data_IF_604118609438
#
_entry.id   IF_604118609438
#
_cell.length_a   1.000
_cell.length_b   1.000
_cell.length_c   1.000
_cell.angle_alpha   90.00
_cell.angle_beta   90.00
_cell.angle_gamma   90.00
#
_symmetry.space_group_name_H-M   'P 1'
#
loop_
_entity.id
_entity.type
_entity.pdbx_description
1 polymer ?
#
# COMPACT_ATOMS: atom_id res chain seq x y z
N UNK A 1 21.82 44.76 -52.07
CA UNK A 1 20.68 43.86 -50.82
C UNK A 1 20.52 42.86 -50.69
N UNK A 2 21.37 41.96 -50.08
CA UNK A 2 21.29 40.10 -49.85
C UNK A 2 20.42 40.01 -48.34
N UNK A 3 18.97 39.28 -49.12
CA UNK A 3 18.23 38.74 -48.30
C UNK A 3 19.08 37.49 -47.52
N UNK A 4 19.66 37.88 -45.96
CA UNK A 4 19.95 36.39 -45.37
C UNK A 4 18.20 35.96 -44.39
N UNK A 5 17.77 34.34 -45.58
CA UNK A 5 16.96 34.04 -44.57
C UNK A 5 17.61 33.49 -43.49
N UNK A 6 17.41 33.38 -42.25
CA UNK A 6 17.14 32.89 -41.20
C UNK A 6 16.86 31.72 -40.59
N UNK A 7 17.49 30.15 -40.84
CA UNK A 7 16.55 28.99 -40.79
C UNK A 7 16.12 28.98 -39.39
N UNK A 8 15.25 29.06 -38.68
CA UNK A 8 15.00 28.58 -37.21
C UNK A 8 14.74 26.85 -37.28
N UNK A 9 15.75 25.88 -36.62
CA UNK A 9 15.48 25.07 -36.80
C UNK A 9 14.98 24.63 -35.18
N UNK A 10 13.56 24.24 -35.07
CA UNK A 10 12.16 23.77 -34.15
C UNK A 10 13.28 22.57 -33.91
N UNK A 11 13.99 22.69 -32.73
CA UNK A 11 14.20 20.81 -31.55
C UNK A 11 12.97 20.68 -31.06
N UNK A 12 12.06 19.87 -31.54
CA UNK A 12 11.19 18.93 -30.80
C UNK A 12 12.02 18.39 -29.73
N UNK A 13 12.14 18.83 -28.24
CA UNK A 13 12.42 17.86 -27.30
C UNK A 13 10.75 16.81 -27.27
N UNK A 14 10.95 15.73 -27.25
CA UNK A 14 10.08 14.77 -27.29
C UNK A 14 10.44 14.26 -26.02
N UNK A 15 9.62 14.67 -24.76
CA UNK A 15 9.48 13.89 -23.17
C UNK A 15 9.93 12.37 -23.53
N UNK A 16 11.38 11.97 -22.97
CA UNK A 16 11.58 10.93 -22.89
C UNK A 16 10.93 10.40 -21.65
N UNK A 17 9.90 9.91 -21.95
CA UNK A 17 8.83 8.91 -21.14
C UNK A 17 9.78 7.86 -20.84
N UNK A 18 10.34 7.59 -19.44
CA UNK A 18 10.79 6.32 -19.15
C UNK A 18 10.04 5.19 -19.47
N UNK A 19 9.72 4.77 -20.13
CA UNK A 19 8.54 3.66 -19.71
C UNK A 19 9.31 2.70 -18.98
N UNK A 20 8.70 2.57 -17.77
CA UNK A 20 8.82 1.29 -16.84
C UNK A 20 8.58 0.20 -17.74
N UNK A 21 9.45 -0.99 -18.15
CA UNK A 21 8.85 -2.05 -18.46
C UNK A 21 8.31 -3.24 -17.58
N UNK A 22 7.32 -3.56 -18.07
CA UNK A 22 6.42 -4.52 -16.83
C UNK A 22 6.89 -5.70 -16.39
N UNK A 23 6.68 -5.47 -15.38
CA UNK A 23 7.97 -7.25 -14.78
C UNK A 23 7.25 -8.40 -14.85
N UNK A 24 8.04 -9.44 -15.83
CA UNK A 24 7.15 -10.50 -15.95
C UNK A 24 7.34 -11.45 -14.82
N UNK A 25 7.99 -11.26 -13.87
CA UNK A 25 8.45 -12.29 -12.44
C UNK A 25 9.61 -11.80 -11.80
N UNK A 26 9.36 -12.41 -10.69
CA UNK A 26 10.32 -11.97 -9.76
C UNK A 26 11.25 -12.90 -9.29
N UNK A 27 13.28 -12.65 -8.95
CA UNK A 27 13.60 -13.63 -8.64
C UNK A 27 14.58 -12.94 -7.84
N UNK A 28 15.20 -13.34 -6.92
CA UNK A 28 16.27 -13.45 -5.83
C UNK A 28 17.84 -13.44 -6.20
N UNK A 29 18.18 -12.59 -6.26
CA UNK A 29 19.90 -12.29 -6.57
C UNK A 29 20.73 -12.38 -5.39
N UNK A 30 20.27 -12.07 -4.37
CA UNK A 30 21.03 -12.08 -2.81
C UNK A 30 19.75 -13.27 -2.26
N UNK A 31 20.03 -14.26 -1.60
CA UNK A 31 18.94 -14.62 -0.56
C UNK A 31 20.22 -14.83 0.70
N UNK A 32 19.38 -14.95 2.07
CA UNK A 32 19.98 -14.65 3.30
C UNK A 32 20.70 -15.90 3.57
N UNK A 33 20.19 -17.16 3.70
CA UNK A 33 20.98 -18.28 3.91
C UNK A 33 22.71 -18.91 2.98
N UNK A 34 22.65 -17.85 2.27
CA UNK A 34 24.03 -18.29 1.14
C UNK A 34 25.34 -17.74 2.19
N UNK A 35 26.17 -18.37 1.73
CA UNK A 35 27.40 -17.86 2.48
C UNK A 35 27.96 -16.26 1.91
N UNK A 36 28.30 -15.78 3.34
CA UNK A 36 28.80 -14.14 3.43
C UNK A 36 29.95 -14.35 4.03
N UNK A 37 31.15 -13.07 3.98
CA UNK A 37 31.76 -12.76 4.22
C UNK A 37 31.79 -11.66 5.43
N UNK A 38 32.07 -11.90 6.93
CA UNK A 38 31.52 -11.19 8.04
C UNK A 38 32.53 -11.11 8.97
N UNK A 39 32.45 -9.82 9.80
CA UNK A 39 33.51 -9.26 10.77
C UNK A 39 33.01 -8.91 11.93
N UNK A 40 33.30 -9.60 13.30
CA UNK A 40 32.62 -8.66 14.68
C UNK A 40 32.96 -7.16 14.45
N UNK A 41 32.00 -6.34 14.89
CA UNK A 41 32.10 -4.62 14.98
C UNK A 41 33.22 -4.57 16.47
N UNK A 42 34.64 -4.87 16.26
CA UNK A 42 35.12 -4.93 17.95
C UNK A 42 35.92 -3.67 17.30
N UNK A 43 35.82 -3.39 16.54
CA UNK A 43 36.99 -2.16 15.61
C UNK A 43 36.42 -1.35 13.89
N UNK A 44 36.74 -0.36 14.04
CA UNK A 44 36.25 0.59 12.35
C UNK A 44 36.90 -0.59 11.46
N UNK A 45 36.46 -0.69 10.19
CA UNK A 45 36.78 -1.46 9.14
C UNK A 45 37.21 -0.76 8.54
N UNK A 46 38.62 -0.53 7.63
CA UNK A 46 38.67 0.05 6.55
C UNK A 46 37.45 0.67 5.52
N UNK A 47 37.69 2.10 5.41
CA UNK A 47 36.47 3.12 5.05
C UNK A 47 35.80 2.19 3.38
N UNK A 48 36.56 1.53 2.94
CA UNK A 48 36.35 0.98 1.38
C UNK A 48 35.96 -0.23 1.81
N UNK A 49 35.66 -0.46 2.91
CA UNK A 49 34.93 -2.13 3.31
C UNK A 49 33.41 -2.40 2.59
N UNK A 50 32.57 -1.40 2.01
CA UNK A 50 31.39 -1.34 1.69
C UNK A 50 31.61 -1.10 -0.04
N UNK A 51 32.78 -1.29 -0.32
CA UNK A 51 32.75 -1.07 -1.74
C UNK A 51 33.17 -2.25 -2.59
N UNK A 52 33.07 -2.29 -4.30
CA UNK A 52 33.45 -3.37 -4.82
C UNK A 52 35.11 -3.60 -4.90
N UNK A 53 35.22 -5.20 -4.97
CA UNK A 53 37.00 -5.15 -4.89
C UNK A 53 37.54 -4.90 -3.68
N UNK A 54 36.68 -4.71 -2.77
CA UNK A 54 37.60 -4.74 -1.21
C UNK A 54 37.83 -5.95 -0.75
N UNK A 55 39.41 -6.13 -0.87
CA UNK A 55 39.84 -7.83 0.34
C UNK A 55 39.28 -7.60 1.35
N UNK A 56 38.40 -9.00 1.91
CA UNK A 56 37.76 -9.46 2.54
C UNK A 56 38.11 -10.70 2.62
N UNK A 57 39.58 -11.31 2.37
CA UNK A 57 40.18 -12.28 2.43
C UNK A 57 39.93 -12.58 4.40
N UNK A 58 40.67 -11.69 4.70
CA UNK A 58 40.84 -11.73 6.44
C UNK A 58 39.44 -11.67 7.43
N UNK A 59 38.46 -11.63 6.80
CA UNK A 59 36.63 -11.95 7.17
C UNK A 59 36.96 -13.24 7.71
N UNK A 60 36.11 -13.53 8.37
CA UNK A 60 35.81 -15.08 8.48
C UNK A 60 34.62 -15.32 7.37
N UNK A 61 33.78 -16.43 7.02
CA UNK A 61 33.12 -17.08 5.90
C UNK A 61 31.95 -17.71 6.77
N UNK A 62 30.68 -17.71 6.52
CA UNK A 62 29.53 -18.20 7.19
C UNK A 62 28.39 -18.02 6.17
N UNK A 63 27.06 -18.80 6.91
CA UNK A 63 26.57 -19.42 5.84
C UNK A 63 24.94 -17.93 7.00
N UNK A 64 24.33 -16.89 5.72
CA UNK A 64 23.44 -16.25 6.53
C UNK A 64 22.56 -16.82 7.34
N UNK A 65 22.18 -15.66 8.21
CA UNK A 65 21.19 -15.82 9.53
C UNK A 65 22.15 -16.42 10.94
N UNK A 66 22.91 -14.64 10.66
CA UNK A 66 23.64 -14.40 11.37
C UNK A 66 23.13 -13.89 12.98
N UNK A 67 23.33 -14.56 14.18
CA UNK A 67 22.99 -14.39 15.56
C UNK A 67 22.87 -14.73 16.38
N UNK A 68 22.29 -15.12 17.75
CA UNK A 68 22.24 -15.52 19.11
C UNK A 68 21.19 -15.90 19.34
N UNK A 69 20.75 -16.83 20.15
CA UNK A 69 19.26 -16.86 20.95
C UNK A 69 17.83 -16.62 20.71
N UNK A 70 17.49 -16.47 20.12
CA UNK A 70 16.43 -16.45 18.62
C UNK A 70 15.84 -17.63 18.25
N UNK A 71 17.16 -18.47 18.01
CA UNK A 71 16.85 -20.19 17.19
C UNK A 71 16.49 -20.42 15.64
N UNK A 72 16.98 -19.21 15.38
CA UNK A 72 16.94 -18.96 13.80
C UNK A 72 18.44 -18.72 12.85
N UNK A 73 19.23 -18.75 13.58
CA UNK A 73 20.44 -18.54 13.42
C UNK A 73 21.38 -20.03 12.48
N UNK A 74 21.76 -19.46 11.53
CA UNK A 74 23.08 -20.78 10.99
C UNK A 74 23.94 -20.31 11.32
N UNK A 75 25.02 -18.97 11.49
CA UNK A 75 25.73 -18.96 11.93
C UNK A 75 25.87 -17.99 13.08
N UNK A 76 26.37 -19.12 14.55
CA UNK A 76 25.77 -18.22 15.82
C UNK A 76 27.40 -17.35 16.23
N UNK A 77 27.32 -16.13 16.43
CA UNK A 77 28.27 -15.09 16.92
C UNK A 77 28.15 -14.60 18.03
N UNK A 78 29.23 -13.99 18.68
CA UNK A 78 29.50 -13.69 19.73
C UNK A 78 28.90 -12.48 19.96
N UNK A 79 27.65 -12.51 21.19
CA UNK A 79 27.41 -11.14 21.77
C UNK A 79 28.24 -9.62 21.29
N UNK A 80 27.72 -9.02 20.39
CA UNK A 80 28.52 -8.04 19.93
C UNK A 80 27.42 -6.48 20.16
N UNK A 81 27.86 -4.92 19.82
CA UNK A 81 27.02 -4.03 19.39
C UNK A 81 27.17 -3.76 18.12
N UNK A 82 27.80 -4.19 16.76
CA UNK A 82 27.68 -4.14 15.50
C UNK A 82 28.66 -5.56 14.81
N UNK A 83 28.38 -5.79 13.79
CA UNK A 83 28.36 -7.06 12.54
C UNK A 83 28.60 -6.32 11.55
N UNK A 84 29.61 -6.58 10.76
CA UNK A 84 29.33 -6.51 9.37
C UNK A 84 29.91 -7.18 8.04
N UNK A 85 28.42 -7.18 6.90
CA UNK A 85 28.28 -8.30 6.65
C UNK A 85 28.92 -8.09 4.58
N UNK A 86 29.26 -8.71 4.12
CA UNK A 86 29.35 -8.72 2.60
C UNK A 86 29.29 -10.12 1.92
N UNK A 87 28.54 -9.36 0.47
CA UNK A 87 28.00 -10.39 -0.29
C UNK A 87 28.47 -10.19 -1.32
N UNK A 88 29.18 -10.90 -2.29
CA UNK A 88 29.29 -10.58 -3.28
C UNK A 88 28.63 -11.38 -4.53
N UNK A 89 27.82 -10.80 -5.43
CA UNK A 89 26.16 -11.35 -6.42
C UNK A 89 26.90 -11.20 -8.15
N UNK A 90 26.35 -11.91 -8.56
CA UNK A 90 26.16 -11.32 -10.46
C UNK A 90 25.32 -10.89 -10.68
N UNK A 91 25.28 -9.69 -11.23
CA UNK A 91 24.20 -9.50 -12.02
C UNK A 91 24.83 -9.58 -13.95
N UNK A 92 23.93 -10.04 -14.76
CA UNK A 92 24.16 -11.15 -15.67
C UNK A 92 23.31 -9.32 -16.86
N UNK A 93 22.67 -9.41 -16.81
CA UNK A 93 22.12 -8.07 -17.37
C UNK A 93 21.24 -7.00 -16.82
N UNK A 94 21.71 -6.09 -16.43
CA UNK A 94 20.66 -4.58 -16.01
C UNK A 94 19.75 -4.21 -16.97
N UNK A 95 19.72 -4.51 -18.14
CA UNK A 95 18.48 -3.99 -19.06
C UNK A 95 17.11 -4.76 -19.00
N UNK A 96 17.42 -6.19 -17.96
CA UNK A 96 15.94 -6.93 -17.67
C UNK A 96 15.51 -6.75 -16.34
N UNK A 97 16.32 -6.00 -15.36
CA UNK A 97 15.45 -5.71 -14.21
C UNK A 97 14.94 -4.42 -14.30
N UNK A 98 13.61 -4.35 -13.60
CA UNK A 98 12.41 -3.22 -13.99
C UNK A 98 12.46 -2.54 -12.54
N UNK A 99 13.05 -3.51 -11.18
CA UNK A 99 12.28 -3.30 -10.15
C UNK A 99 13.28 -3.70 -8.90
N UNK A 100 13.86 -3.10 -7.73
CA UNK A 100 14.57 -3.56 -6.98
C UNK A 100 13.84 -3.58 -5.64
N UNK A 101 13.86 -4.90 -4.67
CA UNK A 101 13.21 -4.97 -3.22
C UNK A 101 14.38 -5.10 -2.34
N UNK A 102 15.20 -4.53 -1.59
CA UNK A 102 15.72 -5.29 -0.69
C UNK A 102 14.85 -5.48 0.77
N UNK A 103 15.27 -6.68 1.35
CA UNK A 103 14.37 -7.03 2.26
C UNK A 103 15.20 -7.63 3.51
N UNK A 104 14.88 -7.24 4.89
CA UNK A 104 15.84 -6.76 5.83
C UNK A 104 14.88 -7.69 7.12
N UNK A 105 15.20 -8.69 8.23
CA UNK A 105 14.96 -9.01 9.18
C UNK A 105 16.12 -9.42 10.14
N UNK A 106 15.88 -8.54 11.30
CA UNK A 106 16.68 -7.84 11.84
C UNK A 106 16.77 -7.17 13.45
N UNK A 107 17.91 -7.93 13.84
CA UNK A 107 17.65 -7.39 15.61
C UNK A 107 18.40 -6.51 15.76
N UNK A 108 18.71 -5.21 16.45
CA UNK A 108 17.99 -4.02 16.25
C UNK A 108 17.91 -2.94 15.48
N UNK A 109 19.07 -3.08 14.62
CA UNK A 109 19.08 -2.15 13.28
C UNK A 109 20.19 -2.20 12.63
N UNK A 110 19.89 -1.56 11.32
CA UNK A 110 21.04 -1.78 10.53
C UNK A 110 21.02 -0.26 9.10
N UNK A 111 22.57 -0.52 8.57
CA UNK A 111 22.80 0.41 7.18
C UNK A 111 23.09 -0.45 6.07
N UNK A 112 22.17 -0.75 5.07
CA UNK A 112 22.66 -1.58 3.56
C UNK A 112 23.32 -0.89 2.75
N UNK A 113 24.24 -1.08 2.12
CA UNK A 113 24.50 -0.55 0.91
C UNK A 113 25.16 -1.19 -0.32
N UNK A 114 24.67 -1.00 -1.72
CA UNK A 114 25.01 -1.44 -2.64
C UNK A 114 26.20 -1.09 -3.32
N UNK A 115 27.00 -1.76 -3.68
CA UNK A 115 28.21 -0.68 -4.45
C UNK A 115 28.98 0.10 -3.56
N UNK A 116 28.65 0.20 -2.32
CA UNK A 116 29.12 1.63 -1.29
C UNK A 116 27.96 2.60 -1.55
N UNK A 117 27.15 2.52 -2.04
CA UNK A 117 25.83 3.77 -1.74
C UNK A 117 24.73 2.82 -1.04
N UNK A 118 24.39 3.63 0.20
CA UNK A 118 23.61 3.40 1.10
C UNK A 118 22.45 3.59 0.09
N UNK A 119 21.19 2.29 0.47
CA UNK A 119 20.27 2.01 -0.25
C UNK A 119 18.94 1.59 0.92
N UNK A 120 19.15 1.55 2.05
CA UNK A 120 18.46 1.22 3.26
C UNK A 120 19.05 1.54 4.84
N UNK A 121 18.11 1.96 5.46
CA UNK A 121 19.05 2.10 6.81
C UNK A 121 17.39 1.95 7.87
N UNK A 122 17.72 1.43 8.96
CA UNK A 122 16.56 1.63 9.96
C UNK A 122 17.40 1.48 11.36
N UNK A 123 16.26 2.08 11.98
CA UNK A 123 16.79 2.67 13.63
C UNK A 123 17.86 3.15 14.06
N UNK A 124 18.70 3.76 13.26
CA UNK A 124 19.75 4.03 13.61
C UNK A 124 20.49 5.43 12.68
N UNK A 125 21.28 6.45 13.53
CA UNK A 125 22.16 7.74 12.97
C UNK A 125 21.16 8.20 11.70
N UNK A 126 22.24 9.01 11.03
CA UNK A 126 21.40 9.71 10.19
C UNK A 126 21.86 9.49 8.53
N UNK A 127 20.59 9.30 7.45
CA UNK A 127 20.76 9.17 6.27
C UNK A 127 22.00 9.64 5.79
N UNK A 128 22.96 8.88 5.03
CA UNK A 128 24.20 9.33 4.48
C UNK A 128 25.40 9.40 5.25
N UNK A 129 25.13 9.32 6.70
CA UNK A 129 26.56 9.03 7.69
C UNK A 129 26.49 7.50 8.10
N UNK A 130 27.71 6.96 7.91
CA UNK A 130 28.10 5.86 8.51
C UNK A 130 28.19 5.49 9.70
N UNK A 131 27.21 4.77 10.70
CA UNK A 131 27.21 4.67 11.82
C UNK A 131 29.05 4.24 12.64
N UNK A 132 29.29 4.58 13.83
CA UNK A 132 30.53 3.94 14.33
C UNK A 132 30.05 2.38 14.54
N UNK A 133 31.64 1.81 15.12
CA UNK A 133 31.25 0.69 15.08
C UNK A 133 30.38 -0.20 16.38
N UNK A 134 30.73 1.03 17.14
CA UNK A 134 30.21 0.88 18.47
C UNK A 134 28.99 1.86 18.70
N UNK A 135 28.66 2.30 17.98
CA UNK A 135 27.07 3.43 17.75
C UNK A 135 26.15 2.15 18.50
N UNK A 136 25.12 2.18 18.87
CA UNK A 136 23.88 1.43 19.43
C UNK A 136 22.62 1.53 18.64
N UNK A 137 21.76 0.58 18.30
CA UNK A 137 20.43 0.92 17.59
C UNK A 137 19.82 2.24 18.36
N UNK A 138 18.77 3.02 18.22
CA UNK A 138 18.18 4.09 18.88
C UNK A 138 16.59 3.22 19.81
N UNK A 139 16.29 2.17 19.26
CA UNK A 139 15.30 1.68 20.48
C UNK A 139 15.32 -0.06 19.99
N UNK A 140 14.56 -0.51 20.48
CA UNK A 140 14.50 -2.42 20.58
C UNK A 140 14.04 -2.67 19.01
N UNK A 141 14.19 -2.91 18.61
CA UNK A 141 13.29 -3.71 17.32
C UNK A 141 13.40 -5.50 17.34
N UNK A 142 12.66 -6.50 17.15
CA UNK A 142 12.72 -7.47 16.72
C UNK A 142 12.86 -8.00 15.43
N UNK A 143 13.27 -8.83 15.31
CA UNK A 143 13.09 -10.09 13.88
C UNK A 143 11.78 -10.53 14.04
N UNK A 144 11.44 -10.87 12.78
CA UNK A 144 9.38 -11.44 12.93
C UNK A 144 9.82 -12.72 11.66
N UNK A 145 10.65 -12.80 10.85
CA UNK A 145 10.53 -14.32 10.41
C UNK A 145 10.70 -15.42 10.82
N UNK A 146 11.37 -15.51 12.06
CA UNK A 146 11.46 -16.95 13.28
C UNK A 146 9.84 -16.84 13.71
N UNK A 147 8.98 -15.86 14.08
CA UNK A 147 7.74 -16.28 14.54
C UNK A 147 6.54 -15.92 13.78
N UNK A 148 7.23 -16.40 12.33
CA UNK A 148 5.79 -16.67 11.39
C UNK A 148 5.52 -15.22 10.83
N UNK A 149 6.29 -13.68 10.82
CA UNK A 149 5.98 -12.50 10.59
C UNK A 149 6.30 -12.69 9.27
N UNK A 150 6.63 -11.38 8.43
CA UNK A 150 7.29 -10.88 7.30
C UNK A 150 8.77 -10.02 7.59
N UNK A 151 9.44 -9.89 6.70
CA UNK A 151 10.86 -9.51 6.66
C UNK A 151 9.92 -7.71 6.31
N UNK A 152 10.82 -6.83 6.78
CA UNK A 152 10.59 -5.43 6.50
C UNK A 152 11.18 -4.95 4.76
N UNK A 153 10.60 -4.54 4.36
CA UNK A 153 10.98 -4.03 2.90
C UNK A 153 11.47 -2.42 2.60
N UNK A 154 12.48 -2.71 1.92
CA UNK A 154 12.74 -1.44 1.25
C UNK A 154 13.09 -1.03 -0.34
N UNK A 155 12.12 -0.24 -0.79
CA UNK A 155 12.32 0.13 -2.14
C UNK A 155 13.31 0.84 -2.69
N UNK A 156 13.88 0.33 -3.70
CA UNK A 156 15.62 1.22 -4.05
C UNK A 156 14.59 1.60 -5.30
N UNK A 157 14.93 3.60 -5.56
CA UNK A 157 14.16 4.32 -6.78
C UNK A 157 14.24 3.46 -8.27
N UNK A 158 13.61 3.79 -8.95
CA UNK A 158 14.18 3.42 -10.46
C UNK A 158 15.18 4.43 -10.51
N UNK A 159 14.81 6.17 -10.32
CA UNK A 159 15.99 6.46 -10.60
C UNK A 159 17.29 6.71 -10.26
N UNK A 160 17.46 5.54 -8.52
CA UNK A 160 18.92 5.44 -8.37
C UNK A 160 19.31 4.01 -8.96
N UNK A 161 18.66 3.30 -9.71
CA UNK A 161 18.85 1.78 -10.07
C UNK A 161 19.99 2.37 -11.38
N UNK A 162 19.69 2.75 -12.41
CA UNK A 162 20.32 2.52 -13.22
C UNK A 162 22.20 3.21 -12.83
N UNK A 163 22.57 3.82 -12.12
CA UNK A 163 23.84 4.40 -11.41
C UNK A 163 24.67 3.29 -10.49
N UNK A 164 23.34 2.42 -9.92
CA UNK A 164 23.93 1.66 -8.76
C UNK A 164 24.52 0.54 -8.61
N UNK A 165 24.58 -0.32 -10.06
CA UNK A 165 24.83 -1.62 -10.13
C UNK A 165 25.49 -1.64 -11.79
N UNK A 166 26.43 -2.76 -12.08
CA UNK A 166 27.00 -3.35 -13.47
C UNK A 166 26.42 -4.88 -13.27
N UNK A 167 26.63 -4.83 -14.64
CA UNK A 167 26.65 -5.95 -15.27
C UNK A 167 27.87 -7.02 -14.82
N UNK A 168 27.53 -7.88 -14.42
CA UNK A 168 29.04 -8.96 -14.12
C UNK A 168 28.96 -8.58 -12.02
N UNK A 169 30.14 -8.27 -11.43
CA UNK A 169 29.82 -8.91 -10.00
C UNK A 169 29.39 -7.01 -9.76
N UNK A 170 28.43 -7.25 -7.96
CA UNK A 170 28.22 -6.66 -7.39
C UNK A 170 28.57 -7.04 -6.10
N UNK A 171 28.37 -5.80 -4.98
CA UNK A 171 28.81 -6.17 -3.80
C UNK A 171 27.58 -5.33 -2.98
N UNK A 172 26.73 -6.01 -2.22
CA UNK A 172 25.78 -6.12 -1.19
C UNK A 172 26.59 -6.19 0.35
N UNK A 173 26.44 -4.54 0.78
CA UNK A 173 27.50 -4.89 2.07
C UNK A 173 26.67 -3.97 3.04
N UNK A 174 26.41 -4.70 4.57
CA UNK A 174 25.24 -4.53 5.28
C UNK A 174 26.37 -4.13 6.78
N UNK A 175 26.07 -3.15 7.31
CA UNK A 175 26.05 -2.69 9.35
C UNK A 175 25.07 -2.93 9.53
N UNK A 176 25.16 -4.02 10.89
CA UNK A 176 23.99 -4.45 11.83
C UNK A 176 24.61 -4.13 13.24
N UNK A 177 23.24 -3.69 13.85
CA UNK A 177 23.51 -2.78 15.25
C UNK A 177 22.66 -3.46 16.39
N UNK A 178 23.05 -3.86 16.73
CA UNK A 178 22.05 -3.96 18.40
C UNK A 178 21.95 -2.76 19.73
N UNK A 179 20.85 -2.86 20.35
CA UNK A 179 21.07 -1.73 20.68
C UNK A 179 21.83 -1.47 21.96
N UNK A 180 22.43 -2.84 22.56
CA UNK A 180 23.65 -2.59 23.34
C UNK A 180 24.50 -4.16 23.47
N UNK A 181 25.77 -4.26 24.11
CA UNK A 181 25.89 -5.80 24.47
C UNK A 181 25.31 -6.63 25.03
N UNK A 182 24.65 -6.09 26.03
CA UNK A 182 23.68 -6.98 26.76
C UNK A 182 22.18 -6.95 26.31
N UNK A 183 22.53 -7.25 25.01
CA UNK A 183 20.78 -7.47 24.28
C UNK A 183 20.83 -9.19 25.04
N UNK A 184 19.66 -9.41 24.70
CA UNK A 184 19.43 -10.94 24.83
C UNK A 184 19.35 -12.07 23.86
N UNK A 185 19.82 -11.17 22.39
CA UNK A 185 19.40 -11.80 21.10
C UNK A 185 19.94 -10.73 19.87
N UNK A 186 20.28 -11.14 18.63
CA UNK A 186 20.54 -10.51 17.82
C UNK A 186 20.50 -11.19 16.41
N UNK A 187 19.80 -11.26 15.46
CA UNK A 187 19.56 -11.35 14.03
C UNK A 187 19.74 -10.26 12.31
N UNK A 188 20.22 -11.53 11.60
CA UNK A 188 20.71 -10.88 10.42
C UNK A 188 20.08 -11.62 9.27
N UNK A 189 19.12 -10.97 8.55
CA UNK A 189 18.91 -11.92 7.32
C UNK A 189 18.80 -10.52 6.60
N UNK A 190 18.66 -10.94 5.24
CA UNK A 190 19.47 -10.01 4.25
C UNK A 190 19.20 -10.43 2.95
N UNK A 191 17.87 -9.89 2.05
CA UNK A 191 17.11 -10.62 0.51
C UNK A 191 17.53 -9.40 -0.12
N UNK A 192 17.96 -9.78 -0.94
CA UNK A 192 17.73 -8.81 -2.68
C UNK A 192 17.19 -9.51 -3.43
N UNK A 193 16.02 -8.83 -4.06
CA UNK A 193 15.08 -9.75 -4.75
C UNK A 193 14.73 -8.73 -5.86
N UNK A 194 14.92 -8.87 -7.13
CA UNK A 194 14.75 -8.35 -8.43
C UNK A 194 13.25 -8.54 -9.16
N UNK A 195 12.76 -7.61 -9.93
CA UNK A 195 11.63 -7.71 -10.70
C UNK A 195 11.73 -7.73 -12.30
N UNK A 196 12.22 -8.80 -12.94
CA UNK A 196 12.33 -9.01 -14.19
C UNK A 196 11.17 -8.88 -15.45
N UNK A 197 11.57 -8.28 -16.57
CA UNK A 197 10.81 -7.58 -17.21
C UNK A 197 10.62 -8.57 -18.79
N UNK A 198 11.69 -9.86 -18.68
CA UNK A 198 11.56 -11.06 -19.91
C UNK A 198 11.23 -12.37 -19.43
N UNK A 199 10.87 -13.66 -19.99
CA UNK A 199 10.60 -14.76 -19.56
C UNK A 199 11.88 -15.67 -19.26
N UNK A 200 13.29 -15.24 -19.08
CA UNK A 200 14.32 -16.10 -18.83
C UNK A 200 13.88 -15.90 -17.66
N UNK A 201 14.97 -16.97 -16.73
CA UNK A 201 15.48 -17.47 -15.08
C UNK A 201 16.81 -17.35 -15.07
N UNK A 202 17.25 -16.10 -14.83
CA UNK A 202 18.47 -16.17 -14.80
C UNK A 202 19.23 -16.08 -13.20
N UNK A 203 18.43 -15.83 -12.25
CA UNK A 203 18.44 -15.74 -10.89
C UNK A 203 17.63 -17.13 -10.01
N UNK A 204 17.60 -16.89 -8.78
CA UNK A 204 16.79 -18.09 -7.73
C UNK A 204 15.53 -17.74 -7.67
N UNK A 205 14.96 -18.95 -7.33
CA UNK A 205 13.76 -18.50 -6.75
C UNK A 205 13.25 -17.46 -5.62
N UNK A 206 12.28 -16.74 -5.79
CA UNK A 206 12.01 -16.02 -4.50
C UNK A 206 11.85 -17.18 -3.03
N UNK A 207 11.57 -16.55 -2.46
CA UNK A 207 11.60 -16.65 -0.97
C UNK A 207 10.12 -17.36 -0.55
N UNK A 208 9.42 -17.96 -0.19
CA UNK A 208 8.25 -18.35 -0.09
C UNK A 208 7.08 -17.72 0.89
N UNK A 209 8.14 -16.74 1.41
CA UNK A 209 7.08 -15.50 2.03
C UNK A 209 6.89 -14.54 1.79
N UNK A 210 8.06 -14.29 0.25
CA UNK A 210 7.85 -13.38 -0.78
C UNK A 210 6.53 -13.38 -1.25
N UNK A 211 6.04 -11.92 -1.24
CA UNK A 211 4.63 -11.20 -1.20
C UNK A 211 5.25 -10.32 -3.01
N UNK A 212 5.16 -10.78 -3.85
CA UNK A 212 5.18 -10.15 -5.29
C UNK A 212 4.29 -8.03 -4.91
N UNK A 213 5.11 -7.30 -5.07
CA UNK A 213 4.57 -5.80 -4.93
C UNK A 213 3.87 -5.48 -5.84
N UNK A 214 2.42 -5.19 -5.32
CA UNK A 214 1.65 -4.25 -6.57
C UNK A 214 2.29 -3.28 -6.92
N UNK A 215 2.05 -3.42 -8.59
CA UNK A 215 2.44 -2.44 -9.35
C UNK A 215 1.55 -2.39 -10.22
N UNK A 216 0.94 -3.08 -10.74
CA UNK A 216 -0.33 -2.55 -11.43
C UNK A 216 -1.95 -3.04 -11.52
N UNK A 217 -2.78 -3.29 -11.82
CA UNK A 217 -4.21 -3.88 -12.13
C UNK A 217 -5.01 -3.56 -13.50
N UNK A 218 -5.76 -4.41 -13.67
CA UNK A 218 -7.07 -4.06 -14.79
C UNK A 218 -8.19 -3.03 -13.92
N UNK A 219 -7.96 -3.34 -12.77
CA UNK A 219 -8.83 -2.80 -11.97
C UNK A 219 -8.72 -1.02 -12.05
N UNK A 220 -9.55 -0.17 -11.62
CA UNK A 220 -9.36 0.90 -11.49
C UNK A 220 -8.62 1.08 -10.04
N UNK A 221 -7.84 2.28 -9.81
CA UNK A 221 -6.61 2.43 -8.26
C UNK A 221 -7.37 3.48 -8.05
N UNK A 222 -7.78 3.37 -6.12
CA UNK A 222 -7.60 4.41 -5.42
C UNK A 222 -6.64 4.64 -4.31
N UNK A 223 -6.58 5.67 -4.55
CA UNK A 223 -5.45 6.54 -3.50
C UNK A 223 -6.21 7.39 -2.34
N UNK A 224 -6.01 7.20 -1.56
CA UNK A 224 -6.55 8.28 -0.10
C UNK A 224 -5.39 8.32 0.74
N UNK A 225 -5.26 9.80 1.06
CA UNK A 225 -4.21 10.08 1.68
C UNK A 225 -4.49 10.85 3.02
N UNK A 226 -4.65 10.61 4.26
CA UNK A 226 -5.33 11.46 5.16
C UNK A 226 -4.14 12.18 6.38
N UNK A 227 -3.35 12.09 5.31
CA UNK A 227 -1.64 12.56 6.21
C UNK A 227 -0.95 12.29 7.23
N UNK A 228 -1.46 10.51 6.92
CA UNK A 228 -0.95 9.52 8.67
C UNK A 228 -1.96 9.98 9.56
N UNK A 229 -3.29 10.53 9.29
CA UNK A 229 -4.38 10.08 10.74
C UNK A 229 -5.00 8.56 10.40
N UNK A 230 -5.11 9.10 11.56
CA UNK A 230 -6.16 7.23 11.83
C UNK A 230 -7.86 7.60 10.99
N UNK A 231 -8.23 6.80 10.44
CA UNK A 231 -9.36 7.27 10.01
C UNK A 231 -10.69 6.54 11.06
N UNK A 232 -11.48 7.56 11.69
CA UNK A 232 -12.01 7.23 12.96
C UNK A 232 -13.67 6.49 12.19
N UNK A 233 -14.38 5.76 13.34
CA UNK A 233 -16.01 5.72 12.95
C UNK A 233 -16.93 6.82 12.73
N UNK A 234 -16.39 7.74 13.79
CA UNK A 234 -17.19 9.16 13.68
C UNK A 234 -16.19 10.10 14.17
N UNK A 235 -16.63 11.37 13.84
CA UNK A 235 -16.88 12.06 12.43
C UNK A 235 -15.98 11.86 11.38
N UNK A 236 -16.45 11.71 10.29
CA UNK A 236 -15.46 12.15 9.14
C UNK A 236 -14.28 13.36 9.22
N UNK A 237 -12.87 12.17 8.95
CA UNK A 237 -11.99 13.30 8.53
C UNK A 237 -11.67 14.00 7.31
N UNK A 238 -11.29 15.03 7.03
CA UNK A 238 -10.50 15.47 5.70
C UNK A 238 -9.47 14.50 5.41
N UNK A 239 -9.81 14.19 3.65
CA UNK A 239 -8.52 13.42 2.88
C UNK A 239 -8.76 13.98 1.65
N UNK A 240 -7.77 13.97 0.82
CA UNK A 240 -7.51 13.62 -0.29
C UNK A 240 -7.26 12.36 -1.04
N UNK A 241 -8.29 12.46 -1.87
CA UNK A 241 -8.29 11.12 -2.77
C UNK A 241 -8.01 11.04 -4.41
N UNK A 242 -7.43 10.06 -5.39
CA UNK A 242 -6.75 10.15 -6.64
C UNK A 242 -7.72 8.79 -6.87
N UNK A 243 -8.32 9.24 -8.40
CA UNK A 243 -8.56 7.86 -8.40
C UNK A 243 -8.05 7.70 -10.11
N UNK A 244 -7.40 6.33 -10.32
CA UNK A 244 -6.64 6.18 -11.92
C UNK A 244 -7.67 4.87 -12.25
N UNK A 245 -8.16 5.39 -13.61
CA UNK A 245 -9.16 4.68 -14.80
C UNK A 245 -8.77 4.82 -15.93
N UNK A 246 -7.30 4.01 -16.52
CA UNK A 246 -7.47 4.26 -18.16
C UNK A 246 -8.23 3.37 -19.07
N UNK A 247 -9.53 3.15 -18.31
CA UNK A 247 -10.85 3.05 -19.19
C UNK A 247 -10.99 1.39 -19.26
N UNK A 248 -11.91 0.84 -19.60
CA UNK A 248 -12.14 -0.56 -19.84
C UNK A 248 -11.01 -1.64 -20.59
N UNK A 249 -10.52 -2.31 -20.07
CA UNK A 249 -9.38 -3.23 -20.73
C UNK A 249 -8.32 -2.96 -20.86
N UNK A 250 -7.75 -1.56 -19.74
CA UNK A 250 -6.39 -0.93 -20.11
C UNK A 250 -6.31 -1.54 -18.98
N UNK A 251 -4.61 -1.31 -18.85
CA UNK A 251 -4.10 -1.35 -17.52
C UNK A 251 -3.88 -0.22 -16.53
N UNK A 252 -4.03 -0.41 -15.30
CA UNK A 252 -4.03 1.31 -14.55
C UNK A 252 -2.18 0.78 -13.66
N UNK A 253 -1.65 1.94 -14.08
CA UNK A 253 -0.14 1.62 -12.90
C UNK A 253 -0.34 2.67 -11.95
N UNK A 254 0.25 2.18 -10.87
CA UNK A 254 0.78 3.40 -10.15
C UNK A 254 1.37 4.73 -10.32
N UNK A 255 2.32 4.27 -11.45
CA UNK A 255 2.64 5.81 -12.06
C UNK A 255 2.15 6.65 -12.99
N UNK A 256 0.89 6.05 -13.19
CA UNK A 256 -0.41 7.04 -14.13
C UNK A 256 -0.56 8.25 -13.36
N UNK A 257 -1.29 8.90 -14.32
CA UNK A 257 -1.52 10.32 -13.62
C UNK A 257 -3.27 10.16 -13.07
N UNK A 258 -3.47 10.83 -11.89
CA UNK A 258 -5.25 10.82 -11.67
C UNK A 258 -6.39 11.11 -12.74
N UNK A 259 -6.97 9.96 -13.44
CA UNK A 259 -7.58 10.26 -14.84
C UNK A 259 -9.42 10.65 -14.47
N UNK A 260 -9.83 9.61 -13.23
CA UNK A 260 -11.19 10.12 -13.00
C UNK A 260 -11.58 10.93 -12.23
N UNK A 261 -10.80 10.99 -10.81
CA UNK A 261 -11.20 11.96 -9.93
C UNK A 261 -9.52 12.06 -9.07
N UNK A 262 -9.25 13.66 -8.61
CA UNK A 262 -8.26 13.99 -8.24
C UNK A 262 -8.55 15.47 -7.39
N UNK A 263 -9.04 15.20 -5.68
CA UNK A 263 -9.83 16.34 -4.93
C UNK A 263 -9.93 15.91 -3.45
N UNK A 264 -10.34 17.06 -2.93
CA UNK A 264 -11.13 16.28 -1.13
C UNK A 264 -12.24 15.44 -1.29
N UNK A 265 -11.96 14.87 0.18
CA UNK A 265 -12.72 14.14 0.98
C UNK A 265 -13.04 14.33 1.96
N UNK A 266 -14.17 13.91 2.54
CA UNK A 266 -14.42 13.22 4.28
C UNK A 266 -14.80 11.88 4.35
N UNK A 267 -13.96 11.46 5.05
CA UNK A 267 -14.06 9.74 5.33
C UNK A 267 -14.15 9.47 6.86
N UNK A 268 -14.79 8.10 6.97
CA UNK A 268 -15.62 7.32 8.05
C UNK A 268 -15.32 5.96 7.84
N UNK A 269 -15.02 5.33 9.03
CA UNK A 269 -15.08 3.79 9.05
C UNK A 269 -16.63 4.19 8.95
N UNK A 270 -17.02 2.69 8.07
CA UNK A 270 -18.49 2.68 8.23
C UNK A 270 -18.70 0.80 8.49
N UNK A 271 -20.09 0.58 9.57
CA UNK A 271 -20.50 -0.24 9.74
C UNK A 271 -20.82 -0.23 11.33
N UNK A 272 -21.12 -1.86 11.59
CA UNK A 272 -21.64 -1.80 13.26
C UNK A 272 -20.62 -2.94 13.47
N UNK A 273 -20.83 -4.33 13.59
CA UNK A 273 -20.02 -5.30 13.61
C UNK A 273 -19.06 -5.55 13.08
N UNK A 274 -19.40 -4.96 11.63
CA UNK A 274 -17.82 -4.97 10.71
C UNK A 274 -16.80 -4.08 10.94
N UNK A 275 -16.78 -2.93 11.67
CA UNK A 275 -15.69 -2.25 12.39
C UNK A 275 -14.65 -3.49 13.02
N UNK A 276 -15.15 -4.49 13.77
CA UNK A 276 -14.45 -5.48 14.15
C UNK A 276 -13.66 -6.61 13.42
N UNK A 277 -13.76 -6.48 11.98
CA UNK A 277 -13.03 -7.31 10.48
C UNK A 277 -11.37 -5.91 10.48
N UNK A 278 -10.66 -6.95 10.59
CA UNK A 278 -9.29 -6.54 9.94
C UNK A 278 -9.30 -5.39 8.77
N UNK A 279 -9.83 -5.89 7.60
CA UNK A 279 -10.44 -4.68 6.51
C UNK A 279 -11.89 -4.15 6.53
N UNK A 280 -11.42 -3.00 6.87
CA UNK A 280 -12.15 -1.71 7.36
C UNK A 280 -13.43 -1.51 6.20
N UNK A 281 -14.73 -1.11 6.21
CA UNK A 281 -15.15 -0.72 5.37
C UNK A 281 -15.39 0.62 5.25
N UNK A 282 -15.76 1.75 4.54
CA UNK A 282 -15.45 3.27 4.40
C UNK A 282 -16.66 3.76 3.96
N UNK A 283 -17.23 5.05 5.05
CA UNK A 283 -18.21 6.16 4.04
C UNK A 283 -17.37 7.13 3.38
N UNK A 284 -17.78 7.72 2.57
CA UNK A 284 -17.11 9.40 2.05
C UNK A 284 -17.73 9.70 1.50
N UNK A 285 -17.64 11.28 1.32
CA UNK A 285 -18.02 12.74 0.70
C UNK A 285 -17.31 12.98 -0.06
N UNK A 286 -17.44 13.26 -1.18
CA UNK A 286 -16.23 14.38 -2.07
C UNK A 286 -16.69 15.81 -1.90
N UNK A 287 -15.67 16.54 -1.76
CA UNK A 287 -15.43 17.97 -1.35
C UNK A 287 -15.20 18.78 -1.88
N UNK A 288 -15.63 19.92 -1.70
CA UNK A 288 -14.98 20.94 -2.62
C UNK A 288 -13.90 21.74 -1.54
N UNK A 289 -12.86 22.32 -2.28
CA UNK A 289 -11.49 23.03 -0.92
C UNK A 289 -12.48 23.66 0.12
N UNK A 290 -13.44 24.38 0.25
CA UNK A 290 -14.10 24.99 1.41
C UNK A 290 -15.14 23.86 2.28
N UNK A 291 -15.12 22.69 1.95
CA UNK A 291 -15.54 21.14 2.79
C UNK A 291 -17.09 21.53 2.20
N UNK A 292 -17.78 22.32 1.58
CA UNK A 292 -18.99 22.13 0.94
C UNK A 292 -18.85 20.74 -0.65
N UNK A 293 -20.43 20.25 -0.11
CA UNK A 293 -20.48 18.91 -0.95
C UNK A 293 -20.01 19.08 -2.59
N UNK A 294 -19.76 18.60 -3.33
CA UNK A 294 -18.79 18.27 -4.32
C UNK A 294 -19.82 16.84 -4.95
N UNK A 295 -20.56 17.04 -5.92
CA UNK A 295 -20.97 15.63 -6.57
C UNK A 295 -20.31 16.08 -7.55
N UNK A 296 -20.20 14.65 -7.54
CA UNK A 296 -19.30 14.12 -9.13
C UNK A 296 -19.47 12.77 -9.64
N UNK A 297 -19.28 12.54 -10.86
CA UNK A 297 -19.25 11.08 -11.24
C UNK A 297 -18.05 10.55 -11.04
N UNK A 298 -17.87 9.59 -10.24
CA UNK A 298 -17.30 8.00 -9.76
C UNK A 298 -17.10 7.22 -10.80
N UNK A 299 -15.95 6.50 -11.66
CA UNK A 299 -15.72 5.61 -12.42
C UNK A 299 -16.78 5.33 -13.05
N UNK A 300 -17.65 6.04 -13.71
CA UNK A 300 -19.16 6.38 -14.61
C UNK A 300 -20.27 6.34 -13.91
N UNK A 301 -20.13 5.77 -12.51
CA UNK A 301 -21.60 6.01 -11.91
C UNK A 301 -21.64 7.71 -11.98
N UNK A 302 -23.09 8.00 -11.88
CA UNK A 302 -23.89 9.02 -11.96
C UNK A 302 -23.58 9.96 -10.59
N UNK A 303 -23.49 11.11 -11.31
CA UNK A 303 -23.60 12.19 -9.89
C UNK A 303 -23.94 12.39 -8.66
N UNK A 304 -23.08 12.34 -7.41
CA UNK A 304 -23.68 12.56 -6.19
C UNK A 304 -21.98 12.55 -5.16
N UNK A 305 -22.32 13.19 -3.85
CA UNK A 305 -20.99 12.82 -3.02
C UNK A 305 -21.02 12.11 -2.10
N UNK A 306 -22.12 11.49 -1.91
CA UNK A 306 -21.75 10.34 -1.06
C UNK A 306 -21.69 8.99 -1.43
N UNK A 307 -20.48 8.45 -1.32
CA UNK A 307 -20.09 7.30 -1.92
C UNK A 307 -19.91 5.20 -0.37
N UNK A 308 -19.68 4.82 -1.27
CA UNK A 308 -19.24 3.53 -0.22
C UNK A 308 -17.68 2.64 -0.31
N UNK A 309 -17.01 2.49 0.05
CA UNK A 309 -15.95 1.82 -0.32
C UNK A 309 -15.92 0.25 0.84
N UNK A 310 -16.91 -0.53 0.14
CA UNK A 310 -17.12 -1.56 0.77
C UNK A 310 -15.82 -2.44 0.94
N UNK A 311 -15.43 -2.98 2.17
CA UNK A 311 -14.14 -4.49 2.03
C UNK A 311 -15.12 -5.42 2.50
N UNK A 312 -15.17 -6.73 1.88
CA UNK A 312 -16.41 -7.85 2.24
C UNK A 312 -15.33 -8.45 2.17
N UNK A 313 -14.83 -8.20 3.82
CA UNK A 313 -14.09 -9.23 4.44
C UNK A 313 -14.48 -10.81 4.83
N UNK A 314 -15.58 -10.58 5.14
CA UNK A 314 -16.56 -12.10 5.33
C UNK A 314 -16.93 -13.07 3.78
N UNK A 315 -17.06 -12.03 2.81
CA UNK A 315 -16.84 -12.85 1.80
C UNK A 315 -16.12 -12.79 1.20
N UNK A 316 -15.34 -13.87 0.74
CA UNK A 316 -14.17 -14.64 0.60
C UNK A 316 -14.16 -14.91 -1.07
N UNK A 317 -15.56 -14.58 -1.98
CA UNK A 317 -16.25 -14.46 -3.57
C UNK A 317 -15.76 -13.26 -3.71
N UNK A 318 -15.61 -11.82 -2.94
CA UNK A 318 -16.00 -10.83 -3.66
C UNK A 318 -17.67 -10.40 -4.25
N UNK A 319 -18.30 -11.44 -4.31
CA UNK A 319 -19.55 -11.45 -5.57
C UNK A 319 -20.80 -11.00 -4.51
N UNK A 320 -21.41 -11.44 -3.56
CA UNK A 320 -22.89 -11.49 -3.09
C UNK A 320 -23.27 -9.91 -2.93
N UNK A 321 -22.67 -8.99 -2.86
CA UNK A 321 -23.25 -7.76 -2.68
C UNK A 321 -23.29 -7.47 -4.25
N UNK A 322 -22.18 -7.48 -5.20
CA UNK A 322 -22.74 -7.44 -6.26
C UNK A 322 -22.87 -7.65 -7.03
N UNK A 323 -23.86 -8.77 -7.14
CA UNK A 323 -24.56 -9.68 -7.44
C UNK A 323 -25.94 -9.75 -7.48
N UNK A 324 -26.17 -9.75 -6.00
CA UNK A 324 -27.38 -9.02 -5.52
C UNK A 324 -27.86 -7.74 -6.40
N UNK A 325 -26.83 -6.73 -6.03
CA UNK A 325 -27.42 -5.24 -6.51
C UNK A 325 -27.27 -5.54 -8.10
N UNK A 326 -26.83 -6.17 -8.73
CA UNK A 326 -26.90 -6.63 -10.29
C UNK A 326 -27.98 -6.67 -10.45
N UNK A 327 -28.10 -7.78 -9.82
CA UNK A 327 -30.22 -8.75 -10.12
C UNK A 327 -30.82 -7.99 -9.80
N UNK A 328 -31.34 -7.07 -9.13
CA UNK A 328 -31.81 -5.67 -8.51
C UNK A 328 -32.23 -4.64 -9.28
N UNK A 329 -30.78 -4.39 -10.07
CA UNK A 329 -30.98 -3.04 -11.42
C UNK A 329 -31.34 -4.05 -12.53
N UNK A 330 -31.09 -5.09 -12.82
CA UNK A 330 -31.56 -6.12 -13.86
C UNK A 330 -33.04 -6.45 -14.00
N UNK A 331 -33.56 -6.39 -12.74
CA UNK A 331 -35.09 -6.38 -12.75
C UNK A 331 -35.82 -5.24 -12.26
N UNK A 332 -35.29 -3.75 -12.80
CA UNK A 332 -35.76 -2.62 -13.52
C UNK A 332 -35.96 -2.23 -11.64
N UNK A 333 -35.42 -2.42 -10.58
CA UNK A 333 -35.32 -1.96 -9.23
C UNK A 333 -33.89 -1.23 -9.08
N UNK A 334 -34.25 -0.17 -8.38
CA UNK A 334 -32.88 0.39 -7.75
C UNK A 334 -31.95 -0.21 -7.04
N UNK A 335 -30.71 -0.68 -7.44
CA UNK A 335 -29.87 -0.80 -5.84
C UNK A 335 -28.57 -0.30 -6.92
N UNK A 336 -27.88 -0.16 -5.25
CA UNK A 336 -26.58 0.81 -5.68
C UNK A 336 -25.73 -0.31 -6.90
N UNK A 337 -25.35 0.83 -7.63
CA UNK A 337 -24.41 0.55 -8.86
C UNK A 337 -23.19 0.82 -8.09
N UNK A 338 -22.09 -0.48 -8.55
CA UNK A 338 -20.96 -1.15 -8.22
C UNK A 338 -20.14 -0.89 -8.81
N UNK A 339 -18.55 -1.18 -8.65
CA UNK A 339 -16.86 -1.11 -9.19
C UNK A 339 -16.18 -1.67 -8.25
N UNK A 340 -15.46 -2.86 -8.53
CA UNK A 340 -14.29 -2.90 -8.41
C UNK A 340 -13.27 -2.30 -8.39
N UNK A 341 -12.40 -1.98 -7.38
CA UNK A 341 -11.67 -1.33 -7.64
C UNK A 341 -10.04 -1.44 -6.61
N UNK A 342 -8.81 -1.55 -7.00
CA UNK A 342 -7.75 -1.66 -5.80
C UNK A 342 -7.66 -0.49 -4.70
N UNK A 343 -7.66 -0.81 -3.44
CA UNK A 343 -7.18 0.72 -2.89
C UNK A 343 -5.69 0.53 -1.92
N UNK A 344 -5.62 2.12 -1.86
CA UNK A 344 -4.45 2.53 -1.60
C UNK A 344 -4.57 2.92 -0.08
N UNK A 345 -4.15 3.38 1.52
CA UNK A 345 -4.54 4.34 2.29
C UNK A 345 -3.24 4.37 2.56
N UNK A 346 -2.46 5.79 3.16
CA UNK A 346 -0.98 6.58 3.11
C UNK A 346 -0.17 5.68 2.58
N UNK A 347 -0.34 5.18 1.20
CA UNK A 347 0.28 4.51 0.30
C UNK A 347 0.65 3.25 0.42
N UNK A 348 0.19 2.62 1.90
CA UNK A 348 -0.44 1.07 1.91
C UNK A 348 -1.01 0.45 0.73
N UNK A 349 -1.06 -0.49 0.50
CA UNK A 349 -2.10 -1.36 -0.62
C UNK A 349 -2.98 -2.18 0.49
N UNK A 350 -4.46 -1.69 0.86
CA UNK A 350 -5.44 -2.39 1.35
C UNK A 350 -6.45 -3.30 0.65
N UNK A 351 -6.29 -3.88 -0.44
CA UNK A 351 -6.73 -5.14 -1.19
C UNK A 351 -7.80 -4.55 -1.99
N UNK A 352 -8.04 -5.16 -2.65
CA UNK A 352 -9.93 -4.88 -3.64
C UNK A 352 -10.61 -4.33 -3.02
N UNK A 353 -11.47 -3.79 -2.88
CA UNK A 353 -12.79 -2.95 -2.78
C UNK A 353 -13.99 -2.73 -3.26
N UNK A 354 -14.51 -3.01 -3.26
CA UNK A 354 -16.24 -2.59 -4.16
C UNK A 354 -16.74 -1.16 -3.78
N UNK A 355 -16.34 0.06 -4.64
CA UNK A 355 -17.01 1.31 -4.90
C UNK A 355 -18.02 1.16 -5.21
N UNK A 356 -19.29 2.05 -4.12
CA UNK A 356 -20.42 1.45 -4.33
C UNK A 356 -21.14 2.85 -4.10
N UNK A 357 -22.46 2.98 -4.57
CA UNK A 357 -23.37 4.24 -4.37
C UNK A 357 -24.13 4.00 -2.58
N UNK A 358 -24.02 5.35 -1.51
CA UNK A 358 -25.20 5.26 -0.69
C UNK A 358 -26.62 5.30 -1.16
N UNK A 359 -27.19 4.51 -0.16
CA UNK A 359 -28.36 4.41 -0.12
C UNK A 359 -28.69 5.80 -0.05
N UNK A 360 -29.66 6.62 -0.82
CA UNK A 360 -30.17 7.52 0.21
C UNK A 360 -31.25 8.38 -1.21
N UNK A 361 -31.81 9.59 -1.11
CA UNK A 361 -33.22 10.41 -1.74
C UNK A 361 -32.10 11.32 -2.55
N UNK A 362 -32.50 11.05 -4.13
CA UNK A 362 -31.32 11.49 -4.52
C UNK A 362 -32.13 11.49 -5.78
N UNK A 363 -31.92 12.16 -7.39
CA UNK A 363 -32.67 11.85 -8.36
C UNK A 363 -31.74 10.70 -9.13
N UNK A 364 -30.39 10.43 -8.89
CA UNK A 364 -30.03 9.92 -9.32
C UNK A 364 -29.51 8.48 -8.48
N UNK A 365 -30.25 8.52 -7.35
CA UNK A 365 -30.33 7.81 -6.50
C UNK A 365 -31.43 6.84 -6.43
N UNK A 366 -32.47 6.84 -5.27
CA UNK A 366 -33.83 7.04 -4.98
C UNK A 366 -34.93 7.94 -5.00
N UNK A 367 -35.18 8.26 -6.33
CA UNK A 367 -36.07 9.17 -6.97
C UNK A 367 -37.53 9.10 -6.34
N UNK A 368 -37.44 9.75 -4.91
CA UNK A 368 -39.03 9.68 -4.74
C UNK A 368 -38.92 11.06 -3.96
N UNK A 369 -39.83 11.56 -3.76
CA UNK A 369 -40.70 12.96 -3.49
C UNK A 369 -39.69 12.76 -1.74
N UNK A 370 -39.18 14.26 -1.63
CA UNK A 370 -38.83 15.18 -0.42
C UNK A 370 -40.45 15.40 0.75
N UNK A 371 -40.32 14.48 1.85
CA UNK A 371 -41.32 14.72 2.88
C UNK A 371 -40.39 15.62 3.74
N UNK A 372 -41.37 16.68 4.20
CA UNK A 372 -41.18 17.40 5.14
C UNK A 372 -42.42 17.92 6.61
N UNK A 373 -42.25 18.56 7.46
CA UNK A 373 -42.50 18.28 8.41
C UNK A 373 -44.00 19.47 7.98
N UNK A 374 -43.83 20.02 7.25
CA UNK A 374 -45.26 20.76 6.20
C UNK A 374 -45.89 19.81 5.73
N UNK A 375 -46.23 18.85 5.28
CA UNK A 375 -46.09 17.83 4.65
C UNK A 375 -47.28 16.71 5.45
N UNK A 376 -48.79 17.23 5.82
CA UNK A 376 -49.26 17.08 6.72
C UNK A 376 -50.66 15.98 6.14
N UNK A 377 -50.91 15.87 5.12
CA UNK A 377 -51.99 14.86 4.52
C UNK A 377 -51.54 15.13 2.81
N UNK A 378 -52.33 14.00 2.42
CA UNK A 378 -52.49 13.86 0.72
C UNK A 378 -51.10 12.76 0.29
N UNK A 379 -50.54 13.26 -1.38
CA UNK A 379 -50.29 12.00 -1.47
C UNK A 379 -48.63 12.34 -1.09
N UNK A 380 -47.97 13.62 -0.76
CA UNK A 380 -46.81 14.26 -0.36
C UNK A 380 -46.63 13.70 1.00
N UNK A 381 -47.49 13.53 2.19
CA UNK A 381 -47.38 12.50 3.48
C UNK A 381 -47.44 11.48 3.27
N UNK A 382 -47.61 10.66 2.11
CA UNK A 382 -47.66 9.16 1.52
C UNK A 382 -47.14 8.16 0.83
N UNK A 383 -45.85 9.20 0.48
CA UNK A 383 -44.79 8.44 -0.36
C UNK A 383 -43.11 9.51 -0.07
N UNK A 384 -42.21 8.79 -0.65
CA UNK A 384 -41.19 9.63 -0.14
C UNK A 384 -40.13 8.91 0.97
N UNK A 385 -40.83 7.62 1.45
CA UNK A 385 -40.32 7.33 2.38
C UNK A 385 -39.08 5.88 1.91
N UNK A 386 -37.15 6.22 2.69
CA UNK A 386 -36.93 5.40 2.78
C UNK A 386 -36.83 4.66 4.55
N UNK A 387 -36.54 3.41 4.13
CA UNK A 387 -36.50 2.75 5.50
C UNK A 387 -35.89 1.27 5.66
N UNK A 388 -34.74 0.99 6.45
CA UNK A 388 -34.26 -0.48 6.52
C UNK A 388 -34.66 -1.16 7.42
N UNK A 389 -34.78 -2.51 6.95
CA UNK A 389 -34.70 -3.56 8.31
C UNK A 389 -33.50 -3.62 9.25
N UNK A 390 -33.49 -3.16 10.48
CA UNK A 390 -32.30 -3.30 10.83
C UNK A 390 -32.21 -3.89 12.42
N UNK A 391 -31.28 -3.46 13.39
CA UNK A 391 -31.39 -3.39 14.99
C UNK A 391 -31.60 -1.81 15.50
N UNK A 392 -32.15 -2.10 16.64
CA UNK A 392 -32.37 -0.69 17.61
C UNK A 392 -31.55 -0.25 18.08
N UNK A 393 -30.59 0.21 17.47
CA UNK A 393 -29.55 0.85 18.13
C UNK A 393 -29.17 2.42 18.47
N UNK A 394 -30.39 3.28 17.80
CA UNK A 394 -30.69 4.77 17.74
C UNK A 394 -31.89 4.96 18.87
N UNK A 395 -32.48 3.86 19.39
CA UNK A 395 -33.66 4.33 20.11
C UNK A 395 -34.67 4.03 19.67
N UNK A 396 -35.84 3.62 20.58
CA UNK A 396 -37.08 3.35 19.76
C UNK A 396 -38.07 4.10 18.48
N UNK A 397 -37.66 5.47 19.35
CA UNK A 397 -37.97 6.97 18.03
C UNK A 397 -37.50 6.67 16.74
N UNK A 398 -36.52 6.31 16.58
CA UNK A 398 -35.53 6.04 14.92
C UNK A 398 -36.52 5.14 14.07
N UNK A 399 -37.53 5.01 14.41
CA UNK A 399 -38.08 3.58 13.87
C UNK A 399 -39.27 2.76 14.43
N UNK A 400 -40.13 1.84 14.14
CA UNK A 400 -40.49 0.61 14.70
C UNK A 400 -40.59 -0.92 14.64
N UNK A 401 -40.66 -1.27 15.86
CA UNK A 401 -40.69 -3.13 15.66
C UNK A 401 -41.72 -3.56 14.98
N UNK A 402 -41.59 -4.43 13.86
CA UNK A 402 -42.87 -5.47 13.22
C UNK A 402 -43.85 -5.60 13.88
N UNK A 403 -45.13 -5.17 13.60
CA UNK A 403 -46.69 -5.78 14.40
C UNK A 403 -46.56 -7.16 14.30
N UNK A 404 -45.92 -7.89 13.90
CA UNK A 404 -45.89 -9.49 13.56
C UNK A 404 -45.22 -10.47 14.17
N UNK A 405 -43.84 -9.47 14.48
CA UNK A 405 -43.05 -9.92 15.51
C UNK A 405 -41.94 -9.27 15.85
N UNK A 406 -41.39 -8.94 16.99
CA UNK A 406 -40.63 -7.57 17.64
C UNK A 406 -38.94 -8.31 17.26
N UNK A 407 -38.62 -9.34 16.60
CA UNK A 407 -37.42 -9.56 15.86
C UNK A 407 -37.05 -9.17 14.75
N UNK A 408 -38.01 -7.92 13.97
CA UNK A 408 -37.80 -6.86 13.10
C UNK A 408 -38.07 -5.62 13.12
N UNK A 409 -36.62 -4.83 13.09
CA UNK A 409 -37.09 -3.60 13.35
C UNK A 409 -37.29 -3.03 12.29
N UNK A 410 -38.31 -1.81 12.09
CA UNK A 410 -37.40 -0.54 10.50
C UNK A 410 -37.49 0.70 11.10
N UNK A 411 -35.87 0.86 10.70
CA UNK A 411 -35.39 2.53 10.82
C UNK A 411 -35.64 3.32 9.59
N UNK A 412 -35.61 4.59 10.29
CA UNK A 412 -35.94 5.59 9.23
C UNK A 412 -34.80 5.86 8.20
N UNK A 413 -34.72 6.24 7.18
CA UNK A 413 -33.17 6.58 6.40
C UNK A 413 -33.69 7.33 5.88
N UNK A 414 -34.91 7.90 5.09
CA UNK A 414 -35.53 9.53 4.62
C UNK A 414 -36.55 9.49 4.61
N UNK A 415 -37.03 10.32 5.06
CA UNK A 415 -36.80 11.33 6.19
C UNK A 415 -36.11 10.89 7.68
N UNK A 416 -34.76 11.61 7.62
CA UNK A 416 -34.54 11.21 9.09
C UNK A 416 -35.47 11.56 10.48
N UNK A 417 -35.04 10.37 11.29
CA UNK A 417 -36.40 10.71 12.58
C UNK A 417 -36.34 12.17 13.10
N UNK A 418 -35.54 12.67 12.69
CA UNK A 418 -35.04 14.20 13.42
C UNK A 418 -35.51 15.30 12.32
N UNK A 419 -36.10 14.90 11.56
CA UNK A 419 -36.95 15.66 10.20
C UNK A 419 -38.32 15.50 10.46
N UNK A 420 -39.15 14.88 11.09
CA UNK A 420 -40.09 14.07 11.15
C UNK A 420 -41.11 14.61 12.33
#
# INVERSE_FOLDING_TARGET
MTNKSIFFLLLWLLPYTAWCQPIDHWEAVVLAEEEWAYRIGDSEPPASWNQPGFNDDVWNVGEGGFGYDDGDDNTIISPTISLYLRKEFEIIDTSIISAVSFYADFDDAFVAYLNGVEIARSNIGTNGIAPAYNETATTFLEAQLYQGGLPSQFTVSQEDLDDLWNNGTNTLAIQVHNVGLNSSDFSALFFLIVGINDNSNSYQPVPDWFIEPFTSSNLPLIFINTGGADIPDEPKIDAQMGIIDNGPNEINSLTDPFTDYNGDIGIEIRGSSSILFEKKSFGFETRLPDGENNNVSLLGMPEENDWILNGPYSDKSLLRNVLSFHIGNSMGRYAPRTRWCEVFINDQYVGVYVLMEKIKRDNNRVDIANVTPEDISGDELTGGYIFSVDREDEGPESGWSSPFTEAVFYKYQDPDFDEL
#
